data_IF_254202420708
#
_entry.id   IF_254202420708
#
_cell.length_a   1.000
_cell.length_b   1.000
_cell.length_c   1.000
_cell.angle_alpha   90.00
_cell.angle_beta   90.00
_cell.angle_gamma   90.00
#
_symmetry.space_group_name_H-M   'P 1'
#
loop_
_entity.id
_entity.type
_entity.pdbx_description
1 polymer ?
#
# COMPACT_ATOMS: atom_id res chain seq x y z
N UNK A 1 -16.02 20.72 -6.37
CA UNK A 1 -15.13 21.12 -4.76
C UNK A 1 -13.88 20.59 -5.52
N UNK A 2 -13.33 21.10 -5.86
CA UNK A 2 -11.96 21.62 -5.79
C UNK A 2 -10.98 20.74 -4.91
N UNK A 3 -10.45 19.66 -4.93
CA UNK A 3 -9.36 18.98 -3.83
C UNK A 3 -7.95 19.98 -3.94
N UNK A 4 -7.61 20.60 -2.33
CA UNK A 4 -6.48 21.02 -2.32
C UNK A 4 -5.58 20.13 -2.28
N UNK A 5 -4.47 20.09 -3.19
CA UNK A 5 -3.17 18.78 -2.82
C UNK A 5 -2.63 19.27 -2.43
N UNK A 6 -2.05 18.99 -0.97
CA UNK A 6 -1.58 19.75 -0.25
C UNK A 6 -0.14 18.73 -0.62
N UNK A 7 0.46 19.52 -1.32
CA UNK A 7 1.70 18.93 -2.17
C UNK A 7 2.97 18.96 -0.72
N UNK A 8 3.45 17.69 -0.41
CA UNK A 8 4.57 17.57 0.33
C UNK A 8 6.10 17.34 -0.11
N UNK A 9 6.87 17.48 0.22
CA UNK A 9 8.39 17.11 0.32
C UNK A 9 8.23 16.00 0.35
N UNK A 10 9.03 14.93 -0.61
CA UNK A 10 9.85 13.68 -0.46
C UNK A 10 10.93 13.93 0.98
N UNK A 11 10.88 13.16 2.09
CA UNK A 11 11.74 13.15 2.52
C UNK A 11 12.90 12.59 2.85
N UNK A 12 13.34 11.93 1.51
CA UNK A 12 14.75 11.56 1.42
C UNK A 12 15.35 12.72 0.30
N UNK A 13 14.86 13.05 -1.02
CA UNK A 13 15.36 14.11 -2.07
C UNK A 13 14.68 14.68 -1.60
N UNK A 14 14.14 15.86 -0.93
CA UNK A 14 13.28 16.82 -0.92
C UNK A 14 12.25 17.78 -1.86
N UNK A 15 12.67 16.81 -2.90
CA UNK A 15 11.73 17.54 -4.09
C UNK A 15 10.10 17.34 -3.80
N UNK A 16 9.34 18.32 -4.36
CA UNK A 16 8.00 18.52 -4.45
C UNK A 16 7.55 17.20 -4.27
N UNK A 17 6.45 16.75 -4.35
CA UNK A 17 6.16 15.10 -4.66
C UNK A 17 4.81 15.80 -4.92
N UNK A 18 4.32 15.92 -6.53
CA UNK A 18 3.13 16.39 -7.09
C UNK A 18 2.59 15.12 -7.89
N UNK A 19 3.33 13.92 -7.74
CA UNK A 19 2.60 12.84 -8.69
C UNK A 19 3.31 11.61 -7.57
N UNK A 20 2.58 10.27 -7.91
CA UNK A 20 3.28 9.49 -7.26
C UNK A 20 3.82 8.36 -8.55
N UNK A 21 4.64 7.74 -8.42
CA UNK A 21 5.12 6.30 -9.24
C UNK A 21 4.23 5.11 -8.23
N UNK A 22 3.36 4.49 -9.17
CA UNK A 22 2.97 3.50 -8.84
C UNK A 22 3.50 1.94 -9.32
N UNK A 23 4.00 1.06 -8.05
CA UNK A 23 4.77 -0.09 -8.53
C UNK A 23 4.36 -1.12 -7.69
N UNK A 24 4.13 -2.23 -8.58
CA UNK A 24 3.62 -3.50 -8.22
C UNK A 24 4.72 -3.93 -7.11
N UNK A 25 3.95 -4.68 -5.78
CA UNK A 25 4.78 -5.56 -4.99
C UNK A 25 3.74 -6.86 -4.60
N UNK A 26 4.59 -7.47 -4.16
CA UNK A 26 3.71 -8.79 -2.99
C UNK A 26 3.59 -8.35 -2.08
N UNK A 27 1.96 -8.24 -1.03
CA UNK A 27 2.53 -7.88 0.59
C UNK A 27 2.37 -9.06 1.12
N UNK A 28 2.66 -9.62 1.73
CA UNK A 28 2.66 -10.95 3.14
C UNK A 28 1.50 -10.59 4.26
N UNK A 29 0.39 -10.88 4.31
CA UNK A 29 -0.68 -11.34 5.41
C UNK A 29 -0.86 -12.76 5.92
N UNK A 30 -1.89 -12.78 6.80
CA UNK A 30 -1.83 -14.21 7.41
C UNK A 30 -2.77 -15.18 6.35
N UNK A 31 -3.32 -14.92 5.12
CA UNK A 31 -3.88 -16.08 4.78
C UNK A 31 -2.54 -16.30 3.30
N UNK A 32 -1.89 -15.46 3.20
CA UNK A 32 -0.98 -16.30 2.24
C UNK A 32 -0.11 -14.63 1.77
N UNK A 33 -0.10 -14.57 0.51
CA UNK A 33 0.91 -13.42 -0.16
C UNK A 33 -0.22 -12.81 -1.18
N UNK A 34 -0.44 -11.60 -1.06
CA UNK A 34 -1.34 -10.77 -2.02
C UNK A 34 -0.83 -9.72 -2.96
N UNK A 35 -1.34 -9.24 -3.62
CA UNK A 35 -1.11 -8.13 -4.96
C UNK A 35 -1.50 -6.98 -3.64
N UNK A 36 -0.66 -6.40 -4.13
CA UNK A 36 -0.34 -4.71 -3.53
C UNK A 36 0.78 -3.33 -4.34
N UNK A 37 0.65 -2.69 -3.84
CA UNK A 37 0.95 -1.66 -4.56
C UNK A 37 2.20 -0.81 -3.81
N UNK A 38 3.31 -0.02 -4.45
CA UNK A 38 4.04 0.67 -3.33
C UNK A 38 3.84 1.99 -4.32
N UNK A 39 3.89 3.31 -3.57
CA UNK A 39 3.39 5.01 -3.97
C UNK A 39 5.06 5.56 -3.75
N UNK A 40 5.86 5.49 -4.90
CA UNK A 40 7.02 5.98 -4.76
C UNK A 40 7.48 7.19 -5.37
N UNK A 41 8.16 7.96 -4.60
CA UNK A 41 8.29 9.48 -5.22
C UNK A 41 9.37 8.89 -6.53
N UNK A 42 8.58 10.28 -7.43
CA UNK A 42 8.91 9.66 -9.13
C UNK A 42 10.81 10.37 -8.92
N UNK A 43 10.90 10.78 -7.92
CA UNK A 43 12.77 11.95 -8.23
C UNK A 43 13.40 11.04 -8.34
N UNK A 44 13.51 10.23 -6.58
CA UNK A 44 14.84 9.42 -6.26
C UNK A 44 13.60 7.80 -6.01
N UNK A 45 12.66 7.38 -5.95
CA UNK A 45 12.32 6.05 -6.17
C UNK A 45 12.06 5.47 -4.76
N UNK A 46 11.71 6.78 -3.88
CA UNK A 46 11.94 5.95 -2.25
C UNK A 46 10.55 5.82 -2.17
N UNK A 47 10.17 4.72 -1.28
CA UNK A 47 8.45 4.01 -0.89
C UNK A 47 8.38 5.60 -0.14
N UNK A 48 7.10 6.04 -0.33
CA UNK A 48 6.43 7.02 1.03
C UNK A 48 5.14 6.51 1.28
N UNK A 49 4.91 5.25 0.80
CA UNK A 49 3.69 4.55 1.26
C UNK A 49 3.49 2.92 0.40
N UNK A 50 2.65 2.14 0.58
CA UNK A 50 1.99 0.84 0.08
C UNK A 50 0.38 1.03 0.46
N UNK A 51 -0.30 0.04 -0.70
CA UNK A 51 -1.73 -0.12 -0.64
C UNK A 51 -1.57 -1.91 -0.48
N UNK A 52 -2.58 -2.47 0.05
CA UNK A 52 -2.59 -3.83 -0.46
C UNK A 52 -4.37 -3.72 -1.48
N UNK A 53 -4.46 -5.08 -1.84
CA UNK A 53 -5.81 -5.51 -2.84
C UNK A 53 -7.03 -5.50 -1.49
N UNK A 54 -8.01 -4.77 -1.52
CA UNK A 54 -8.74 -4.84 -0.23
C UNK A 54 -9.52 -6.34 -0.28
N UNK A 55 -9.22 -6.91 -1.37
CA UNK A 55 -9.38 -8.77 -1.57
C UNK A 55 -9.11 -9.33 -0.22
N UNK A 56 -7.89 -9.01 -0.20
CA UNK A 56 -6.96 -9.42 1.04
C UNK A 56 -7.06 -9.81 1.85
N UNK A 57 -7.57 -8.37 2.45
CA UNK A 57 -8.01 -7.90 4.29
C UNK A 57 -9.53 -8.87 3.92
N UNK A 58 -10.62 -9.18 3.50
CA UNK A 58 -11.62 -9.74 3.39
C UNK A 58 -10.79 -11.61 2.92
N UNK A 59 -10.04 -12.04 2.67
CA UNK A 59 -9.30 -13.28 2.40
C UNK A 59 -8.90 -13.37 4.29
N UNK A 60 -8.09 -13.00 4.67
CA UNK A 60 -7.48 -12.70 5.99
C UNK A 60 -8.30 -13.10 7.13
N UNK A 61 -9.55 -11.83 7.04
CA UNK A 61 -10.69 -12.70 7.87
C UNK A 61 -11.48 -13.38 7.75
N UNK A 62 -11.51 -14.31 6.77
CA UNK A 62 -11.80 -15.76 6.49
C UNK A 62 -11.21 -16.84 6.92
N UNK A 63 -9.54 -16.48 6.43
CA UNK A 63 -8.72 -17.30 6.88
C UNK A 63 -8.52 -17.42 8.50
N UNK A 64 -9.17 -15.96 9.39
CA UNK A 64 -9.05 -16.33 10.86
C UNK A 64 -10.56 -16.46 11.86
N UNK A 65 -11.36 -16.40 11.01
CA UNK A 65 -12.54 -17.29 11.48
C UNK A 65 -12.80 -18.54 11.63
N UNK A 66 -12.33 -19.10 10.18
CA UNK A 66 -11.83 -20.77 9.91
C UNK A 66 -11.06 -20.97 11.27
N UNK A 67 -9.42 -21.12 11.47
CA UNK A 67 -9.14 -20.78 12.72
C UNK A 67 -9.66 -20.99 14.12
N UNK A 68 -10.46 -19.87 14.31
CA UNK A 68 -11.23 -20.04 15.51
C UNK A 68 -12.46 -20.93 15.43
N UNK A 69 -12.89 -21.49 14.54
CA UNK A 69 -14.08 -22.59 14.73
C UNK A 69 -13.31 -23.93 14.76
N UNK A 70 -12.14 -24.20 14.42
CA UNK A 70 -11.15 -25.45 14.13
C UNK A 70 -10.39 -25.66 15.30
N UNK A 71 -10.17 -24.65 16.23
CA UNK A 71 -9.38 -24.56 17.79
C UNK A 71 -10.82 -25.03 18.50
#
# INVERSE_FOLDING_TARGET
>A
MEVAVMAGKCPKCEQIVSRLSIKPLLGQGPSGQHKSITLNCPACDTILGAQVDPSAAKSDLVAEIRKLREA
#
